data_IF_435039414442
#
_entry.id   IF_435039414442
#
_cell.length_a   1.000
_cell.length_b   1.000
_cell.length_c   1.000
_cell.angle_alpha   90.00
_cell.angle_beta   90.00
_cell.angle_gamma   90.00
#
_symmetry.space_group_name_H-M   'P 1'
#
loop_
_entity.id
_entity.type
_entity.pdbx_description
1 polymer ?
#
# COMPACT_ATOMS: atom_id res chain seq x y z
N UNK A 1 -10.33 -20.37 -5.77
CA UNK A 1 -11.15 -19.28 -6.84
C UNK A 1 -10.20 -19.87 -8.14
N UNK A 2 -11.44 -20.47 -8.65
CA UNK A 2 -10.99 -21.02 -10.45
C UNK A 2 -10.68 -19.95 -10.94
N UNK A 3 -10.60 -18.90 -10.93
CA UNK A 3 -11.06 -17.67 -11.60
C UNK A 3 -9.02 -17.21 -11.69
N UNK A 4 -8.44 -16.81 -13.23
CA UNK A 4 -6.98 -16.76 -12.87
C UNK A 4 -6.95 -14.91 -12.24
N UNK A 5 -5.72 -14.95 -11.12
CA UNK A 5 -4.89 -13.95 -10.69
C UNK A 5 -4.41 -12.82 -12.36
N UNK A 6 -5.21 -11.49 -12.34
CA UNK A 6 -5.26 -10.59 -13.71
C UNK A 6 -3.99 -9.76 -12.95
N UNK A 7 -4.55 -9.24 -11.69
CA UNK A 7 -3.68 -8.07 -11.54
C UNK A 7 -3.28 -8.03 -10.05
N UNK A 8 -2.24 -7.68 -9.81
CA UNK A 8 -1.19 -7.98 -8.48
C UNK A 8 -1.24 -6.42 -8.13
N UNK A 9 -1.01 -5.68 -6.95
CA UNK A 9 -1.13 -4.54 -6.49
C UNK A 9 -0.12 -4.76 -5.92
N UNK A 10 1.41 -4.00 -5.83
CA UNK A 10 1.94 -3.56 -5.49
C UNK A 10 1.97 -2.01 -4.55
N UNK A 11 1.26 -2.16 -3.09
CA UNK A 11 0.83 -0.83 -2.66
C UNK A 11 2.35 0.35 -2.47
N UNK A 12 3.33 -0.32 -2.14
CA UNK A 12 4.02 0.47 -1.55
C UNK A 12 5.87 -0.53 -0.87
N UNK A 13 7.17 0.62 -1.25
CA UNK A 13 8.40 -0.06 -1.21
C UNK A 13 8.85 -0.89 0.01
N UNK A 14 7.91 -0.98 0.92
CA UNK A 14 7.96 -2.01 2.38
C UNK A 14 8.26 -3.09 2.17
N UNK A 15 9.06 -4.09 2.71
CA UNK A 15 9.89 -5.59 2.35
C UNK A 15 8.01 -6.70 2.68
N UNK A 16 7.23 -6.67 3.65
CA UNK A 16 6.22 -7.18 3.89
C UNK A 16 5.25 -7.03 2.84
N UNK A 17 5.13 -6.23 1.88
CA UNK A 17 4.32 -5.49 0.51
C UNK A 17 4.95 -5.88 -0.61
N UNK A 18 5.99 -6.54 -0.56
CA UNK A 18 6.59 -6.72 -2.19
C UNK A 18 6.86 -8.02 -2.05
N UNK A 19 7.58 -8.49 -1.16
CA UNK A 19 8.68 -9.99 -1.45
C UNK A 19 7.22 -11.19 -1.69
N UNK A 20 6.08 -10.98 -1.57
CA UNK A 20 5.36 -12.11 -1.95
C UNK A 20 4.87 -12.29 -3.47
N UNK A 21 5.33 -10.79 -3.84
CA UNK A 21 4.79 -10.53 -5.25
C UNK A 21 5.04 -11.95 -6.53
N UNK A 22 6.38 -12.41 -6.20
CA UNK A 22 7.00 -13.84 -6.81
C UNK A 22 6.05 -14.72 -7.22
N UNK A 23 5.08 -15.14 -5.91
CA UNK A 23 4.22 -16.24 -5.86
C UNK A 23 3.31 -16.34 -6.78
N UNK A 24 2.78 -15.05 -7.33
CA UNK A 24 1.78 -15.04 -8.28
C UNK A 24 2.10 -15.30 -9.83
N UNK A 25 3.75 -14.97 -10.49
CA UNK A 25 3.89 -14.95 -11.82
C UNK A 25 3.34 -16.29 -12.80
N UNK A 26 3.44 -17.15 -12.33
CA UNK A 26 2.96 -18.18 -13.12
C UNK A 26 1.51 -17.71 -13.45
N UNK A 27 0.78 -17.30 -12.75
CA UNK A 27 -0.69 -16.47 -13.53
C UNK A 27 -0.72 -15.41 -14.39
N UNK A 28 1.26 -15.00 -14.61
CA UNK A 28 1.46 -13.98 -15.34
C UNK A 28 0.47 -12.67 -15.63
N UNK A 29 0.40 -12.21 -14.37
CA UNK A 29 -0.55 -10.84 -13.81
C UNK A 29 -0.03 -9.36 -13.95
N UNK A 30 -0.24 -8.65 -14.38
CA UNK A 30 -0.54 -7.48 -14.54
C UNK A 30 0.44 -6.64 -12.89
N UNK A 31 1.26 -6.60 -13.20
CA UNK A 31 2.10 -6.08 -11.91
C UNK A 31 1.80 -3.96 -11.75
N UNK A 32 0.19 -4.02 -10.90
CA UNK A 32 0.42 -2.38 -10.91
C UNK A 32 1.40 -2.05 -9.59
N UNK A 33 1.81 -0.87 -9.82
CA UNK A 33 2.77 -0.30 -8.47
C UNK A 33 2.66 1.53 -8.81
N UNK A 34 2.69 2.38 -7.71
CA UNK A 34 3.48 3.74 -8.07
C UNK A 34 4.66 3.98 -9.51
N UNK A 35 4.53 5.32 -9.89
CA UNK A 35 5.19 5.35 -10.85
C UNK A 35 6.42 5.42 -10.29
N UNK A 36 6.48 5.89 -9.05
CA UNK A 36 8.06 5.53 -8.48
C UNK A 36 8.56 4.37 -7.77
N UNK A 37 7.51 3.29 -7.77
CA UNK A 37 7.97 2.38 -6.90
C UNK A 37 8.78 1.35 -7.35
N UNK A 38 9.10 0.83 -8.74
CA UNK A 38 10.10 0.70 -9.32
C UNK A 38 12.17 0.95 -8.85
N UNK A 39 11.84 2.47 -8.50
CA UNK A 39 13.07 2.93 -8.46
C UNK A 39 13.33 2.63 -6.78
N UNK A 40 12.25 2.91 -5.94
CA UNK A 40 12.32 2.44 -4.79
C UNK A 40 12.78 1.02 -4.31
N UNK A 41 12.13 0.50 -4.91
CA UNK A 41 12.70 -1.08 -5.42
C UNK A 41 13.97 -1.18 -5.44
N UNK A 42 14.84 -0.73 -6.33
CA UNK A 42 16.11 -1.07 -6.61
C UNK A 42 16.76 -0.42 -6.18
N UNK A 43 16.51 0.54 -5.13
CA UNK A 43 17.12 1.20 -4.13
C UNK A 43 17.64 0.33 -2.85
N UNK A 44 16.45 -0.19 -2.67
CA UNK A 44 16.22 -0.75 -1.42
C UNK A 44 16.10 -2.31 -1.31
N UNK A 45 15.79 -3.46 -2.16
CA UNK A 45 15.68 -4.44 -2.14
C UNK A 45 16.73 -5.60 -1.77
N UNK A 46 18.22 -4.92 -2.01
CA UNK A 46 19.08 -5.32 -1.62
C UNK A 46 19.25 -5.46 -0.26
N UNK A 47 18.43 -4.44 0.52
CA UNK A 47 18.79 -3.88 2.04
C UNK A 47 18.24 -4.30 2.62
N UNK A 48 16.60 -4.99 2.41
CA UNK A 48 15.59 -5.61 2.93
C UNK A 48 15.93 -6.93 2.34
N UNK A 49 16.44 -7.43 1.85
CA UNK A 49 16.36 -9.19 1.38
C UNK A 49 17.48 -9.25 2.50
N UNK A 50 18.77 -8.41 2.31
CA UNK A 50 19.73 -8.59 3.70
C UNK A 50 19.00 -9.11 5.06
N UNK A 51 18.92 -7.73 5.82
CA UNK A 51 17.94 -7.74 6.85
C UNK A 51 16.88 -8.27 6.91
N UNK A 52 15.71 -9.42 6.14
CA UNK A 52 14.66 -10.11 6.21
C UNK A 52 15.39 -11.82 6.48
N UNK A 53 16.37 -11.52 6.01
CA UNK A 53 16.85 -13.16 5.53
C UNK A 53 17.92 -13.30 7.16
N UNK A 54 18.43 -12.83 7.79
CA UNK A 54 19.26 -12.39 8.87
C UNK A 54 18.35 -12.33 10.31
N UNK A 55 16.93 -11.96 10.07
CA UNK A 55 15.71 -12.27 11.24
C UNK A 55 15.42 -13.64 11.08
N UNK A 56 14.85 -13.76 9.44
CA UNK A 56 14.01 -15.23 9.27
C UNK A 56 15.26 -16.46 8.39
N UNK A 57 15.73 -17.21 9.12
CA UNK A 57 16.14 -18.28 7.93
C UNK A 57 15.26 -19.17 7.11
N UNK A 58 15.01 -18.54 6.68
CA UNK A 58 13.97 -18.74 5.10
C UNK A 58 15.24 -18.79 3.87
N UNK A 59 15.11 -19.84 3.49
CA UNK A 59 15.75 -20.05 1.97
C UNK A 59 14.83 -19.13 0.83
N UNK A 60 13.86 -19.06 0.95
CA UNK A 60 12.61 -18.51 0.05
C UNK A 60 13.04 -16.86 -0.15
N UNK A 61 13.74 -16.57 0.81
CA UNK A 61 14.14 -14.76 0.93
C UNK A 61 15.39 -14.94 0.76
N UNK A 62 16.41 -15.83 0.92
CA UNK A 62 17.67 -15.71 0.19
C UNK A 62 17.88 -15.37 -1.38
N UNK A 63 16.78 -16.63 -2.11
CA UNK A 63 16.48 -16.42 -3.39
C UNK A 63 15.84 -15.59 -4.17
N UNK A 64 14.99 -14.95 -3.10
CA UNK A 64 13.90 -13.91 -3.71
C UNK A 64 14.12 -12.93 -4.82
N UNK A 65 13.36 -12.64 -5.78
CA UNK A 65 13.69 -11.95 -6.82
C UNK A 65 13.48 -10.63 -6.79
N UNK A 66 13.90 -9.32 -7.85
CA UNK A 66 13.08 -7.89 -7.67
C UNK A 66 11.90 -8.23 -8.77
N UNK A 67 10.80 -8.11 -8.26
CA UNK A 67 9.28 -7.82 -8.95
C UNK A 67 9.37 -6.43 -9.64
N UNK A 68 9.61 -6.17 -10.99
CA UNK A 68 8.89 -4.69 -11.12
C UNK A 68 7.45 -4.28 -11.37
N UNK A 69 6.59 -3.38 -11.22
CA UNK A 69 5.74 -3.11 -11.82
C UNK A 69 5.70 -2.92 -13.22
N UNK A 70 4.95 -3.51 -14.17
CA UNK A 70 5.07 -3.18 -15.59
C UNK A 70 3.37 -1.52 -16.08
N UNK A 71 2.60 -1.98 -14.88
CA UNK A 71 1.92 -1.13 -15.41
C UNK A 71 2.26 0.34 -13.96
N UNK A 72 2.52 1.76 -14.17
CA UNK A 72 2.61 2.35 -13.88
C UNK A 72 1.90 3.53 -13.26
N UNK A 73 1.18 3.93 -12.10
CA UNK A 73 0.48 4.81 -12.02
C UNK A 73 0.47 6.08 -11.32
N UNK A 74 0.88 7.13 -12.05
CA UNK A 74 1.50 8.78 -11.77
C UNK A 74 0.74 9.20 -10.95
N UNK A 75 1.37 9.95 -9.79
CA UNK A 75 0.87 10.72 -8.85
C UNK A 75 -0.53 11.66 -8.83
N UNK A 76 -1.51 11.23 -8.39
CA UNK A 76 -2.86 11.57 -7.88
C UNK A 76 -3.61 10.81 -8.96
N UNK A 77 -3.00 10.29 -10.18
CA UNK A 77 -3.93 9.39 -11.01
C UNK A 77 -4.54 8.43 -10.31
N UNK A 78 -5.60 8.07 -11.25
CA UNK A 78 -6.47 6.59 -10.81
C UNK A 78 -6.66 5.15 -11.61
N UNK A 79 -5.88 4.35 -11.73
CA UNK A 79 -5.98 3.20 -12.35
C UNK A 79 -7.55 2.59 -12.08
N UNK A 80 -8.51 2.60 -12.97
CA UNK A 80 -9.94 2.21 -12.98
C UNK A 80 -9.62 0.33 -13.44
N UNK A 81 -10.01 -0.40 -12.83
CA UNK A 81 -9.97 -1.82 -13.01
C UNK A 81 -11.09 -2.69 -13.57
N UNK A 82 -11.90 -2.60 -14.51
CA UNK A 82 -13.17 -3.73 -14.64
C UNK A 82 -12.71 -4.85 -14.44
N UNK A 83 -13.69 -5.67 -13.24
CA UNK A 83 -14.07 -7.35 -12.90
C UNK A 83 -14.74 -7.81 -13.20
N UNK A 84 -15.59 -7.17 -13.78
CA UNK A 84 -16.82 -7.71 -14.86
C UNK A 84 -18.08 -6.48 -13.67
N UNK A 85 -19.34 -7.05 -13.23
CA UNK A 85 -20.06 -6.17 -12.56
C UNK A 85 -19.41 -5.91 -11.60
N UNK A 86 -18.04 -5.19 -11.43
CA UNK A 86 -17.34 -4.82 -10.34
C UNK A 86 -16.33 -3.67 -10.51
N UNK A 87 -15.98 -2.69 -10.67
CA UNK A 87 -15.10 -1.50 -10.81
C UNK A 87 -13.94 -1.24 -9.53
N UNK A 88 -12.72 -1.61 -9.43
CA UNK A 88 -11.75 -1.41 -8.55
C UNK A 88 -10.98 -0.18 -9.04
N UNK A 89 -11.05 0.88 -8.19
CA UNK A 89 -10.49 2.00 -8.49
C UNK A 89 -9.04 1.73 -7.89
N UNK A 90 -7.73 1.70 -8.73
CA UNK A 90 -6.20 2.15 -7.63
C UNK A 90 -5.80 3.62 -8.18
N UNK A 91 -5.85 3.85 -6.42
CA UNK A 91 -5.34 5.53 -6.83
C UNK A 91 -3.85 5.63 -6.27
N UNK A 92 -2.74 6.31 -6.71
CA UNK A 92 -1.38 6.70 -6.82
C UNK A 92 -1.39 8.23 -5.57
N UNK A 93 -0.92 8.38 -5.06
CA UNK A 93 -0.84 9.00 -3.53
C UNK A 93 -0.02 9.92 -3.60
N UNK A 94 0.25 11.17 -3.19
CA UNK A 94 1.42 12.29 -3.15
C UNK A 94 2.57 11.59 -1.86
N UNK A 95 3.50 11.67 -1.74
CA UNK A 95 4.13 11.30 -0.62
C UNK A 95 3.61 11.27 0.99
N UNK A 96 3.51 10.43 1.36
CA UNK A 96 2.46 10.17 2.50
C UNK A 96 3.26 9.30 3.50
N UNK A 97 3.31 7.76 4.35
CA UNK A 97 4.02 6.66 4.61
C UNK A 97 5.04 6.34 3.52
N UNK A 98 5.29 6.70 2.44
CA UNK A 98 6.41 6.29 1.40
C UNK A 98 6.02 7.32 0.40
N UNK A 99 6.74 7.77 -0.99
CA UNK A 99 7.23 8.28 -1.88
C UNK A 99 5.95 7.54 -3.00
N UNK A 100 5.61 6.22 -3.05
CA UNK A 100 5.59 5.60 -4.00
C UNK A 100 4.10 4.82 -3.22
N UNK A 101 3.24 5.54 -3.11
CA UNK A 101 1.83 5.11 -1.71
C UNK A 101 0.66 4.83 -2.64
N UNK A 102 -0.10 3.42 -2.91
CA UNK A 102 -1.21 3.30 -3.59
C UNK A 102 -2.06 3.03 -2.86
N UNK A 103 -2.90 2.99 -2.78
CA UNK A 103 -4.84 2.41 -2.56
C UNK A 103 -5.49 1.79 -3.42
N UNK A 104 -6.32 0.58 -2.66
CA UNK A 104 -7.50 -0.10 -3.95
C UNK A 104 -8.38 0.46 -3.29
N UNK A 105 -9.27 0.92 -4.06
CA UNK A 105 -11.22 0.83 -3.72
C UNK A 105 -12.33 0.19 -4.59
N UNK A 106 -13.02 -0.51 -3.80
CA UNK A 106 -13.81 -1.12 -4.46
C UNK A 106 -15.40 -0.57 -4.15
N UNK A 107 -15.38 -0.06 -5.20
CA UNK A 107 -17.00 0.82 -5.66
C UNK A 107 -18.31 0.61 -5.05
N UNK A 108 -18.26 -0.97 -5.41
CA UNK A 108 -19.42 -1.70 -4.78
C UNK A 108 -19.52 -2.33 -3.60
N UNK A 109 -18.42 -2.65 -2.83
CA UNK A 109 -18.24 -2.77 -1.41
C UNK A 109 -17.98 -1.78 -0.61
N UNK A 110 -17.33 -0.83 -0.83
CA UNK A 110 -17.34 0.68 -0.63
C UNK A 110 -16.15 -0.37 0.69
N UNK A 111 -15.13 -1.00 -0.35
CA UNK A 111 -14.03 -1.51 0.79
C UNK A 111 -12.77 -0.98 0.32
N UNK A 112 -11.60 -0.35 0.94
CA UNK A 112 -10.88 0.87 0.67
C UNK A 112 -9.48 -0.29 1.92
N UNK A 113 -8.62 -0.59 1.02
CA UNK A 113 -7.13 -1.31 1.20
C UNK A 113 -6.33 -0.03 0.79
N UNK A 114 -5.60 0.32 2.12
CA UNK A 114 -4.53 1.23 2.05
C UNK A 114 -3.37 1.24 2.73
N UNK A 115 -1.88 0.84 2.61
CA UNK A 115 -1.21 0.59 3.82
C UNK A 115 -1.06 2.23 4.42
N UNK A 116 -1.34 3.27 3.91
CA UNK A 116 -1.24 4.11 4.96
C UNK A 116 -2.18 4.78 6.36
N UNK A 117 -3.06 3.40 6.70
CA UNK A 117 -3.75 3.07 7.36
C UNK A 117 -3.01 2.29 8.77
N UNK A 118 -2.91 2.26 9.50
CA UNK A 118 -2.67 1.58 10.47
C UNK A 118 -3.43 1.13 11.78
N UNK A 119 -3.92 0.46 12.62
CA UNK A 119 -4.97 0.08 13.32
C UNK A 119 -4.34 -0.74 14.56
N UNK A 120 -4.46 -0.10 15.64
CA UNK A 120 -3.79 -0.84 16.84
C UNK A 120 -2.29 -0.96 16.96
N UNK A 121 -1.60 -0.28 16.01
CA UNK A 121 -0.57 0.21 15.87
C UNK A 121 0.41 1.58 15.86
N UNK A 122 1.33 1.96 16.25
CA UNK A 122 2.17 3.20 16.06
C UNK A 122 2.85 3.27 14.29
N UNK A 123 2.40 4.39 14.09
CA UNK A 123 2.76 3.90 12.02
C UNK A 123 4.68 4.62 12.44
N UNK A 124 5.23 3.91 11.46
CA UNK A 124 6.35 4.18 11.05
C UNK A 124 6.74 5.17 9.97
N UNK A 125 7.37 6.32 10.25
CA UNK A 125 7.49 7.54 9.74
C UNK A 125 8.11 7.67 8.70
N UNK A 126 8.27 7.32 7.53
CA UNK A 126 9.56 7.13 6.54
C UNK A 126 9.77 8.57 5.41
N UNK A 127 8.35 9.19 4.99
CA UNK A 127 8.91 10.10 3.94
C UNK A 127 7.87 11.51 4.48
N UNK A 128 6.57 11.91 4.28
CA UNK A 128 6.22 13.03 4.57
C UNK A 128 4.81 13.39 5.90
N UNK A 129 5.05 13.27 7.08
CA UNK A 129 4.13 13.52 7.83
C UNK A 129 2.86 14.47 7.64
N UNK A 130 3.15 15.80 7.05
CA UNK A 130 2.05 16.49 6.64
C UNK A 130 1.56 16.44 4.89
N UNK A 131 2.19 15.29 4.26
CA UNK A 131 1.79 15.34 3.15
C UNK A 131 0.65 13.51 3.76
N UNK A 132 1.09 12.67 4.30
CA UNK A 132 0.59 11.45 5.09
C UNK A 132 -0.99 12.07 5.75
N UNK A 133 -0.92 13.19 6.43
CA UNK A 133 -1.54 13.95 7.35
C UNK A 133 -2.98 14.66 6.22
N UNK A 134 -2.58 15.25 4.67
CA UNK A 134 -3.29 15.69 4.34
C UNK A 134 -4.32 14.27 3.52
N UNK A 135 -3.10 12.84 3.00
CA UNK A 135 -4.21 12.18 2.01
C UNK A 135 -4.67 11.25 3.38
N UNK A 136 -4.79 11.08 4.55
CA UNK A 136 -5.41 10.89 5.41
C UNK A 136 -6.85 11.54 5.24
N UNK A 137 -6.75 13.06 5.18
CA UNK A 137 -7.77 14.04 5.49
C UNK A 137 -8.52 13.53 4.03
N UNK A 138 -8.15 13.69 2.94
CA UNK A 138 -8.98 13.53 1.48
C UNK A 138 -9.66 11.42 1.89
N UNK A 139 -9.16 10.62 2.15
CA UNK A 139 -9.63 9.63 2.68
C UNK A 139 -11.05 9.66 3.70
N UNK A 140 -10.67 10.28 4.62
CA UNK A 140 -11.55 10.86 5.01
C UNK A 140 -13.08 11.20 4.83
N UNK A 141 -13.58 12.10 3.58
CA UNK A 141 -13.84 12.19 3.08
C UNK A 141 -14.77 11.56 2.26
N UNK A 142 -13.88 10.48 1.29
CA UNK A 142 -14.50 9.17 0.67
C UNK A 142 -15.59 8.58 1.34
N UNK A 143 -16.72 7.87 0.61
CA UNK A 143 -17.52 6.99 1.19
C UNK A 143 -17.22 5.76 1.04
N UNK A 144 -16.41 4.98 2.27
CA UNK A 144 -16.19 4.23 2.64
C UNK A 144 -16.70 3.27 4.08
N UNK A 145 -17.25 2.44 3.67
CA UNK A 145 -17.67 1.28 4.91
C UNK A 145 -16.87 0.59 5.40
N UNK A 146 -15.79 -0.08 5.14
CA UNK A 146 -14.33 -0.89 5.43
C UNK A 146 -13.27 -0.67 5.00
N UNK A 147 -12.58 -0.58 5.64
CA UNK A 147 -11.34 -0.33 5.92
C UNK A 147 -10.45 -2.06 5.97
N UNK A 148 -9.38 -1.81 4.70
CA UNK A 148 -8.44 -3.10 5.20
C UNK A 148 -7.34 -2.49 5.02
N UNK A 149 -6.20 -2.08 6.33
CA UNK A 149 -5.51 -1.76 6.64
C UNK A 149 -4.31 -1.81 6.42
N UNK A 150 -2.59 -1.41 6.06
CA UNK A 150 -1.76 -2.05 5.90
C UNK A 150 -1.08 -3.05 6.83
N UNK A 151 -1.57 -2.50 8.29
CA UNK A 151 -1.23 -3.22 9.28
C UNK A 151 -2.63 -3.26 10.28
N UNK A 152 -3.12 -3.67 11.39
CA UNK A 152 -4.18 -4.26 11.63
C UNK A 152 -5.13 -5.03 11.28
N UNK A 153 -6.02 -5.24 12.47
CA UNK A 153 -7.63 -5.74 11.64
C UNK A 153 -8.32 -4.75 10.60
N UNK A 154 -9.39 -5.33 10.34
CA UNK A 154 -10.16 -4.79 9.06
C UNK A 154 -11.48 -4.43 10.12
N UNK A 155 -11.89 -3.37 9.78
CA UNK A 155 -12.56 -2.07 10.59
C UNK A 155 -13.35 -1.35 9.75
N UNK A 156 -14.29 -0.64 10.59
CA UNK A 156 -15.06 0.32 9.63
C UNK A 156 -14.33 1.59 9.66
N UNK A 157 -14.45 2.68 9.10
CA UNK A 157 -13.92 4.21 8.58
C UNK A 157 -13.91 4.68 9.64
N UNK A 158 -14.63 4.84 10.42
CA UNK A 158 -14.25 5.80 11.81
C UNK A 158 -13.19 5.00 12.80
N UNK A 159 -13.46 4.11 12.88
CA UNK A 159 -12.65 3.20 13.88
C UNK A 159 -11.11 3.18 13.14
N UNK A 160 -10.90 2.57 12.29
CA UNK A 160 -9.41 3.55 11.75
C UNK A 160 -8.82 4.34 11.52
N UNK A 161 -9.57 5.82 10.86
CA UNK A 161 -9.06 7.17 10.64
C UNK A 161 -9.12 7.60 12.11
N UNK A 162 -9.64 7.40 12.76
CA UNK A 162 -10.02 8.66 13.98
C UNK A 162 -8.77 8.57 14.93
N UNK A 163 -8.61 7.57 15.29
CA UNK A 163 -6.75 7.46 16.07
C UNK A 163 -5.74 8.25 15.35
N UNK A 164 -5.52 7.37 13.98
CA UNK A 164 -4.31 7.91 13.57
C UNK A 164 -4.58 9.57 12.72
N UNK A 165 -6.09 10.24 12.61
CA UNK A 165 -5.88 11.75 12.15
C UNK A 165 -5.32 12.12 14.15
N UNK A 166 -5.50 12.05 14.94
CA UNK A 166 -5.46 12.33 16.31
C UNK A 166 -3.96 12.22 16.42
N UNK A 167 -3.84 11.18 16.12
CA UNK A 167 -2.06 11.14 16.30
C UNK A 167 -1.20 12.44 15.68
N UNK A 168 -1.36 12.08 14.31
CA UNK A 168 -0.71 13.13 13.74
C UNK A 168 -1.36 14.38 13.48
N UNK A 169 -2.24 14.58 13.99
CA UNK A 169 -2.82 16.29 14.66
C UNK A 169 -1.79 16.62 15.76
N UNK A 170 -1.89 15.74 16.65
CA UNK A 170 -0.65 16.11 17.94
C UNK A 170 0.33 15.93 17.83
N UNK A 171 1.20 15.05 17.10
CA UNK A 171 2.77 14.87 16.66
C UNK A 171 2.82 16.58 15.67
N UNK A 172 2.05 16.76 14.90
CA UNK A 172 2.50 18.43 13.75
C UNK A 172 2.07 19.64 15.18
N UNK A 173 1.39 19.18 16.09
CA UNK A 173 1.38 20.70 16.89
C UNK A 173 2.39 20.56 18.21
N UNK A 174 2.78 19.60 18.24
CA UNK A 174 4.11 19.45 19.03
C UNK A 174 5.20 19.70 18.95
N UNK A 175 5.95 19.56 17.27
CA UNK A 175 6.80 19.73 16.43
C UNK A 175 7.36 20.70 15.95
N UNK A 176 6.22 22.13 16.21
CA UNK A 176 6.43 23.17 15.33
C UNK A 176 6.37 24.21 16.73
#
# INVERSE_FOLDING_TARGET
SDLPISHVVITHSHPDHFFGTEAFLSESPSIVGHEKLNRSLLSNFNFYKELQSNNIENEVLKNAKLIKANIKIKTENILKVDLGDRIVEIKAWKSGHTDNDLSVYDLKTKTFWSENIFVDRIPSIRASILGWKRNLDEIQKMDIDLIVPGHGSVVKKDVALTPILAYFTRLISQVR
#
